data_IF_571801798796
#
_entry.id   IF_571801798796
#
_cell.length_a   1.000
_cell.length_b   1.000
_cell.length_c   1.000
_cell.angle_alpha   90.00
_cell.angle_beta   90.00
_cell.angle_gamma   90.00
#
_symmetry.space_group_name_H-M   'P 1'
#
loop_
_entity.id
_entity.type
_entity.pdbx_description
1 polymer ?
#
# COMPACT_ATOMS: atom_id res chain seq x y z
N UNK A 1 -23.33 3.74 -5.46
CA UNK A 1 -22.19 4.11 -6.21
C UNK A 1 -21.18 5.28 -6.31
N UNK A 2 -21.87 6.27 -6.18
CA UNK A 2 -20.78 7.85 -6.03
C UNK A 2 -20.25 7.60 -4.65
N UNK A 3 -21.58 7.28 -3.57
CA UNK A 3 -21.20 7.28 -2.04
C UNK A 3 -20.36 6.46 -1.94
N UNK A 4 -19.93 5.21 -2.28
CA UNK A 4 -19.03 4.47 -2.15
C UNK A 4 -17.33 4.94 -2.09
N UNK A 5 -17.89 5.54 -3.74
CA UNK A 5 -16.37 6.26 -4.14
C UNK A 5 -15.98 7.28 -3.21
N UNK A 6 -16.99 8.17 -2.81
CA UNK A 6 -16.51 9.22 -1.70
C UNK A 6 -15.73 8.79 -0.81
N UNK A 7 -16.26 7.72 -0.07
CA UNK A 7 -16.30 7.15 1.48
C UNK A 7 -14.88 6.10 1.38
N UNK A 8 -14.20 5.67 0.12
CA UNK A 8 -13.25 5.12 -0.14
C UNK A 8 -12.16 6.34 -0.56
N UNK A 9 -12.10 7.61 -1.08
CA UNK A 9 -11.47 8.61 -1.02
C UNK A 9 -10.97 9.11 0.07
N UNK A 10 -12.41 9.44 0.88
CA UNK A 10 -11.87 9.79 2.18
C UNK A 10 -10.78 9.36 3.08
N UNK A 11 -10.97 7.59 2.99
CA UNK A 11 -10.50 6.86 3.44
C UNK A 11 -8.92 6.52 3.18
N UNK A 12 -8.32 6.72 1.84
CA UNK A 12 -7.71 6.67 1.08
C UNK A 12 -6.58 8.19 2.02
N UNK A 13 -7.99 9.65 1.90
CA UNK A 13 -7.22 10.82 2.12
C UNK A 13 -6.45 10.66 3.56
N UNK A 14 -8.03 9.73 4.61
CA UNK A 14 -7.23 10.02 6.29
C UNK A 14 -5.92 8.97 6.19
N UNK A 15 -5.74 8.14 5.16
CA UNK A 15 -4.81 6.58 5.51
C UNK A 15 -3.66 7.76 5.07
N UNK A 16 -3.55 8.26 4.11
CA UNK A 16 -1.93 9.09 3.97
C UNK A 16 -1.90 10.09 4.74
N UNK A 17 -2.88 10.66 5.22
CA UNK A 17 -2.57 11.70 6.24
C UNK A 17 -1.57 10.61 7.75
N UNK A 18 -2.34 9.44 7.97
CA UNK A 18 -1.68 9.55 9.17
C UNK A 18 0.02 9.07 8.52
N UNK A 19 -0.51 7.94 7.47
CA UNK A 19 1.25 7.72 7.09
C UNK A 19 1.97 8.35 7.08
N UNK A 20 1.92 9.81 6.83
CA UNK A 20 2.92 10.89 6.44
C UNK A 20 3.48 11.84 7.95
N UNK A 21 2.71 10.98 9.10
CA UNK A 21 3.26 11.56 10.37
C UNK A 21 3.77 10.53 11.18
N UNK A 22 4.18 9.70 10.89
CA UNK A 22 5.18 8.70 11.20
C UNK A 22 6.70 8.87 11.68
N UNK A 23 7.02 9.06 12.33
CA UNK A 23 8.76 9.43 12.64
C UNK A 23 9.88 8.53 12.50
N UNK A 24 9.15 7.35 12.95
CA UNK A 24 10.54 6.20 13.05
C UNK A 24 10.73 5.18 11.92
N UNK A 25 11.83 5.43 11.39
CA UNK A 25 12.04 4.15 9.86
C UNK A 25 11.28 2.75 10.04
N UNK A 26 10.73 1.91 11.33
CA UNK A 26 10.05 1.09 11.47
C UNK A 26 8.55 1.26 10.58
N UNK A 27 8.05 2.69 11.52
CA UNK A 27 6.92 3.06 11.12
C UNK A 27 6.67 3.30 9.78
N UNK A 28 7.39 4.02 9.10
CA UNK A 28 7.66 4.23 7.36
C UNK A 28 7.89 3.28 6.83
N UNK A 29 8.14 1.56 7.05
CA UNK A 29 7.90 0.49 6.53
C UNK A 29 6.23 0.00 6.51
N UNK A 30 5.76 0.28 8.02
CA UNK A 30 4.08 -0.58 8.50
C UNK A 30 3.49 0.51 7.62
N UNK A 31 4.17 1.82 7.22
CA UNK A 31 3.17 3.09 6.28
C UNK A 31 3.04 2.44 5.17
N UNK A 32 4.73 2.18 4.15
CA UNK A 32 4.59 1.36 2.99
C UNK A 32 3.68 0.11 2.72
N UNK A 33 3.61 -0.67 3.85
CA UNK A 33 3.06 -1.81 3.74
C UNK A 33 1.40 -1.42 3.60
N UNK A 34 1.06 -0.82 4.54
CA UNK A 34 -0.08 -0.76 4.75
C UNK A 34 -1.06 0.31 3.63
N UNK A 35 0.02 1.40 3.43
CA UNK A 35 -0.35 2.10 1.51
C UNK A 35 -0.62 0.95 0.46
N UNK A 36 0.46 -0.49 0.48
CA UNK A 36 0.44 -1.08 -0.71
C UNK A 36 -0.61 -1.96 -0.02
N UNK A 37 -1.05 -2.54 0.80
CA UNK A 37 -2.10 -3.16 0.89
C UNK A 37 -3.49 -2.94 0.72
N UNK A 38 -3.95 -1.50 1.57
CA UNK A 38 -5.15 -0.56 1.20
C UNK A 38 -5.01 -0.44 -0.37
N UNK A 39 -4.22 0.22 -0.73
CA UNK A 39 -4.00 0.22 -2.49
C UNK A 39 -4.27 -0.38 -3.41
N UNK A 40 -3.96 -2.04 -3.07
CA UNK A 40 -4.31 -2.44 -4.12
C UNK A 40 -5.93 -3.46 -4.07
N UNK A 41 -6.46 -3.21 -2.61
CA UNK A 41 -7.62 -3.46 -2.22
C UNK A 41 -8.50 -2.78 -2.90
N UNK A 42 -7.64 -1.16 -3.06
CA UNK A 42 -8.58 -0.07 -3.94
C UNK A 42 -9.00 -0.42 -5.12
N UNK A 43 -7.71 -0.94 -5.87
CA UNK A 43 -7.52 -1.12 -7.46
C UNK A 43 -8.41 -2.40 -7.69
N UNK A 44 -8.52 -3.33 -7.05
CA UNK A 44 -9.49 -4.81 -7.36
C UNK A 44 -10.97 -4.01 -7.23
N UNK A 45 -11.04 -3.43 -6.07
CA UNK A 45 -12.77 -2.65 -6.08
C UNK A 45 -13.09 -2.05 -7.05
N UNK A 46 -12.27 -1.14 -7.54
CA UNK A 46 -12.29 -0.20 -8.97
C UNK A 46 -12.59 -1.34 -10.24
N UNK A 47 -11.48 -2.21 -10.33
CA UNK A 47 -11.32 -3.07 -11.27
C UNK A 47 -12.87 -3.51 -11.48
N UNK A 48 -13.11 -4.10 -10.60
CA UNK A 48 -14.23 -4.66 -10.67
C UNK A 48 -15.80 -3.93 -11.00
N UNK A 49 -15.43 -2.95 -10.35
CA UNK A 49 -16.82 -1.57 -10.74
C UNK A 49 -16.70 -1.16 -12.01
N UNK A 50 -15.40 -0.89 -12.09
CA UNK A 50 -15.17 -0.56 -14.04
C UNK A 50 -15.08 -1.39 -14.82
N UNK A 51 -14.90 -3.05 -14.59
CA UNK A 51 -15.23 -4.06 -15.66
C UNK A 51 -13.83 -4.00 -16.23
N UNK A 52 -12.60 -2.88 -15.14
CA UNK A 52 -11.91 -2.91 -16.71
C UNK A 52 -10.36 -3.74 -15.90
N UNK A 53 -9.79 -4.91 -16.93
CA UNK A 53 -8.64 -5.65 -16.04
C UNK A 53 -7.69 -5.52 -15.94
N UNK A 54 -7.12 -4.01 -16.40
CA UNK A 54 -5.91 -3.62 -16.49
C UNK A 54 -5.35 -3.07 -14.73
N UNK A 55 -6.80 -2.86 -14.16
CA UNK A 55 -6.31 -2.29 -12.90
C UNK A 55 -6.48 -3.70 -12.11
N UNK A 56 -6.27 -4.81 -12.06
CA UNK A 56 -6.12 -6.22 -11.72
C UNK A 56 -4.53 -6.55 -11.63
N UNK A 57 -4.08 -6.02 -12.90
CA UNK A 57 -2.48 -6.13 -13.25
C UNK A 57 -1.51 -5.05 -12.33
N UNK A 58 -2.06 -3.84 -12.02
CA UNK A 58 -1.65 -2.91 -11.86
C UNK A 58 -2.13 -3.62 -9.94
N UNK A 59 -3.29 -4.02 -9.63
CA UNK A 59 -2.83 -4.40 -8.21
C UNK A 59 -2.06 -5.48 -7.56
N UNK A 60 -1.61 -6.27 -8.62
CA UNK A 60 -0.87 -7.41 -8.30
C UNK A 60 0.71 -6.76 -8.35
N UNK A 61 1.22 -6.41 -9.26
CA UNK A 61 2.39 -5.15 -9.28
C UNK A 61 2.44 -4.60 -7.89
N UNK A 62 1.25 -4.20 -7.30
CA UNK A 62 1.52 -3.16 -6.11
C UNK A 62 1.75 -4.52 -4.91
N UNK A 63 1.11 -5.32 -4.87
CA UNK A 63 1.44 -6.28 -3.88
C UNK A 63 2.59 -7.48 -3.86
N UNK A 64 3.13 -7.52 -5.22
CA UNK A 64 4.81 -8.05 -5.73
C UNK A 64 5.40 -7.53 -5.05
N UNK A 65 5.05 -5.75 -5.18
CA UNK A 65 6.62 -4.82 -4.55
C UNK A 65 6.87 -4.97 -3.09
N UNK A 66 5.31 -4.96 -2.89
CA UNK A 66 5.24 -5.10 -1.12
C UNK A 66 6.03 -6.00 -0.67
N UNK A 67 5.54 -7.14 -1.23
CA UNK A 67 6.63 -8.04 -0.75
C UNK A 67 8.50 -8.38 -0.68
N UNK A 68 8.47 -7.75 -1.89
CA UNK A 68 9.82 -7.39 -2.10
C UNK A 68 10.39 -6.45 -1.65
N UNK A 69 9.97 -5.11 -1.03
CA UNK A 69 10.42 -4.36 -0.06
C UNK A 69 10.53 -4.58 1.25
N UNK A 70 9.40 -5.41 1.43
CA UNK A 70 9.60 -6.23 2.88
C UNK A 70 11.14 -7.04 3.30
N UNK A 71 10.95 -7.57 2.11
CA UNK A 71 12.49 -8.60 2.53
C UNK A 71 13.60 -8.09 2.21
N UNK A 72 13.38 -6.98 1.25
CA UNK A 72 14.63 -5.96 1.06
C UNK A 72 14.82 -5.19 2.38
N UNK A 73 13.83 -4.68 3.28
CA UNK A 73 14.11 -3.99 4.81
C UNK A 73 14.80 -5.19 5.24
N UNK A 74 14.27 -6.53 5.44
CA UNK A 74 15.20 -7.64 6.40
C UNK A 74 16.40 -7.61 5.99
N UNK A 75 16.67 -7.37 4.65
CA UNK A 75 17.63 -7.51 4.60
C UNK A 75 18.98 -6.53 5.10
N UNK A 76 18.48 -5.26 4.99
CA UNK A 76 19.10 -4.10 5.34
C UNK A 76 19.34 -3.80 6.54
N UNK A 77 18.14 -4.64 7.51
CA UNK A 77 18.35 -4.51 8.89
C UNK A 77 19.16 -6.03 9.36
N UNK A 78 19.17 -6.56 8.63
CA UNK A 78 20.47 -7.86 8.88
C UNK A 78 21.99 -7.12 8.62
N UNK A 79 22.07 -6.54 7.70
CA UNK A 79 23.24 -5.53 7.06
C UNK A 79 23.85 -4.66 7.82
N UNK A 80 22.85 -4.32 9.14
CA UNK A 80 23.09 -2.96 10.04
C UNK A 80 24.26 -3.67 11.06
N UNK A 81 23.88 -4.93 11.90
CA UNK A 81 23.52 -6.06 13.03
C UNK A 81 25.16 -6.15 12.75
N UNK A 82 25.89 -6.20 11.34
CA UNK A 82 27.24 -6.81 11.16
C UNK A 82 28.17 -5.51 11.08
N UNK A 83 28.07 -4.13 10.69
CA UNK A 83 28.69 -3.22 10.79
C UNK A 83 28.71 -2.27 12.25
#
# INVERSE_FOLDING_TARGET
MILLASLLLLSIAVGLWRVLHGPTRADRLLAVQLFSTTGTAILLLLAHGQGQPALIEAALVMALLAAVVSAGLVQLLRRREYE
#
